data_IF_280074968664
#
_entry.id   IF_280074968664
#
_cell.length_a   1.000
_cell.length_b   1.000
_cell.length_c   1.000
_cell.angle_alpha   90.00
_cell.angle_beta   90.00
_cell.angle_gamma   90.00
#
_symmetry.space_group_name_H-M   'P 1'
#
loop_
_entity.id
_entity.type
_entity.pdbx_description
1 polymer ?
#
# COMPACT_ATOMS: atom_id res chain seq x y z
N UNK A 1 -10.23 -22.36 -26.22
CA UNK A 1 -11.45 -21.38 -26.35
C UNK A 1 -11.24 -19.96 -26.56
N UNK A 2 -11.75 -19.70 -27.52
CA UNK A 2 -11.68 -17.94 -27.85
C UNK A 2 -12.62 -17.68 -27.07
N UNK A 3 -11.91 -16.04 -26.41
CA UNK A 3 -12.61 -15.32 -25.48
C UNK A 3 -13.71 -14.52 -25.99
N UNK A 4 -14.37 -14.04 -25.89
CA UNK A 4 -15.33 -13.24 -26.25
C UNK A 4 -15.18 -11.38 -26.20
N UNK A 5 -14.16 -11.28 -25.96
CA UNK A 5 -13.32 -10.42 -25.95
C UNK A 5 -12.12 -10.50 -25.26
N UNK A 6 -11.21 -9.66 -25.32
CA UNK A 6 -9.98 -9.56 -25.17
C UNK A 6 -9.41 -9.32 -23.76
N UNK A 7 -8.86 -10.78 -22.93
CA UNK A 7 -8.65 -10.31 -21.47
C UNK A 7 -7.58 -9.15 -21.35
N UNK A 8 -8.59 -8.16 -20.08
CA UNK A 8 -7.65 -7.27 -19.19
C UNK A 8 -6.35 -8.08 -18.95
N UNK A 9 -4.98 -6.99 -19.60
CA UNK A 9 -3.75 -7.47 -18.92
C UNK A 9 -3.87 -7.30 -17.67
N UNK A 10 -3.00 -8.55 -17.02
CA UNK A 10 -2.61 -8.24 -15.72
C UNK A 10 -1.62 -7.18 -14.94
N UNK A 11 -2.17 -6.78 -14.26
CA UNK A 11 -1.20 -5.14 -13.64
C UNK A 11 -0.36 -6.14 -13.36
N UNK A 12 1.25 -5.04 -13.44
CA UNK A 12 2.48 -5.29 -13.22
C UNK A 12 3.12 -4.51 -12.43
N UNK A 13 4.48 -4.48 -12.06
CA UNK A 13 5.43 -3.36 -11.19
C UNK A 13 6.53 -3.84 -11.99
N UNK A 14 7.34 -2.62 -12.38
CA UNK A 14 8.21 -2.80 -12.55
C UNK A 14 9.31 -3.47 -11.59
N UNK A 15 10.78 -3.92 -11.90
CA UNK A 15 11.74 -4.08 -10.81
C UNK A 15 12.77 -3.09 -10.88
N UNK A 16 12.73 -2.96 -10.06
CA UNK A 16 14.23 -1.45 -9.48
C UNK A 16 15.90 -2.20 -10.43
N UNK A 17 16.32 -1.46 -11.26
CA UNK A 17 17.55 -1.79 -11.70
C UNK A 17 17.54 -3.02 -12.90
N UNK A 18 16.41 -3.40 -13.26
CA UNK A 18 15.75 -4.98 -13.78
C UNK A 18 15.12 -4.53 -15.14
N UNK A 19 14.83 -5.71 -16.26
CA UNK A 19 14.40 -5.40 -17.09
C UNK A 19 12.84 -6.24 -16.77
N UNK A 20 13.19 -6.96 -15.97
CA UNK A 20 11.69 -7.63 -15.16
C UNK A 20 10.90 -7.01 -14.53
N UNK A 21 9.40 -7.56 -14.60
CA UNK A 21 8.10 -7.40 -13.98
C UNK A 21 7.65 -8.18 -13.07
N UNK A 22 6.97 -7.62 -12.01
CA UNK A 22 6.67 -8.55 -10.83
C UNK A 22 4.92 -8.74 -11.02
N UNK A 23 4.69 -9.08 -11.03
CA UNK A 23 3.58 -9.84 -11.62
C UNK A 23 2.12 -9.73 -10.81
N UNK A 24 1.30 -8.80 -10.38
CA UNK A 24 0.39 -8.74 -9.35
C UNK A 24 -0.70 -9.38 -9.29
N UNK A 25 -1.27 -10.04 -8.38
CA UNK A 25 -2.26 -11.63 -8.41
C UNK A 25 -3.47 -10.79 -7.10
N UNK A 26 -3.43 -10.71 -6.37
CA UNK A 26 -4.20 -9.96 -5.30
C UNK A 26 -3.48 -9.16 -5.00
N UNK A 27 -4.28 -7.76 -4.37
CA UNK A 27 -3.43 -6.82 -3.23
C UNK A 27 -4.26 -6.60 -2.11
N UNK A 28 -3.51 -6.35 -0.99
CA UNK A 28 -4.00 -6.64 0.99
C UNK A 28 -3.53 -5.73 0.87
N UNK A 29 -4.84 -4.89 2.23
CA UNK A 29 -4.04 -3.23 3.21
C UNK A 29 -4.67 -4.32 4.45
N UNK A 30 -3.62 -3.57 5.10
CA UNK A 30 -3.51 -3.87 6.97
C UNK A 30 -3.63 -1.87 7.32
N UNK A 31 -5.29 -1.71 7.74
CA UNK A 31 -5.33 -0.63 8.51
C UNK A 31 -5.06 -0.55 9.82
N UNK A 32 -4.69 0.58 10.68
CA UNK A 32 -4.62 0.76 12.08
C UNK A 32 -3.61 -0.38 12.53
N UNK A 33 -2.16 -0.22 11.60
CA UNK A 33 -1.22 -1.22 11.93
C UNK A 33 0.11 0.18 12.41
N UNK A 34 -0.41 0.88 12.73
CA UNK A 34 0.72 2.06 12.98
C UNK A 34 0.08 2.57 14.22
N UNK A 35 0.98 2.68 15.66
CA UNK A 35 0.66 3.65 16.52
C UNK A 35 1.48 5.08 16.19
N UNK A 36 1.27 5.74 16.93
CA UNK A 36 1.49 7.33 17.50
C UNK A 36 3.06 7.16 17.79
N UNK A 37 3.42 6.11 18.63
CA UNK A 37 4.90 6.23 19.44
C UNK A 37 5.12 5.18 19.50
N UNK A 38 6.16 4.48 20.19
CA UNK A 38 6.63 3.07 20.02
C UNK A 38 5.92 2.77 21.72
N UNK A 39 5.58 3.84 22.90
CA UNK A 39 5.44 2.99 24.03
C UNK A 39 3.68 2.78 23.67
N UNK A 40 3.05 3.35 22.81
CA UNK A 40 1.57 2.35 22.14
C UNK A 40 1.76 1.57 21.59
N UNK A 41 2.95 1.06 20.90
CA UNK A 41 2.82 0.43 19.85
C UNK A 41 3.27 -1.14 20.84
N UNK A 42 4.16 -1.02 21.60
CA UNK A 42 4.72 -1.97 22.73
C UNK A 42 3.15 -2.22 23.02
N UNK A 43 2.28 -1.42 23.96
CA UNK A 43 1.04 -1.72 24.45
C UNK A 43 0.00 -2.67 23.24
N UNK A 44 -0.07 -2.23 22.55
CA UNK A 44 -0.64 -3.13 21.16
C UNK A 44 0.00 -4.21 20.74
N UNK A 45 0.99 -4.74 20.86
CA UNK A 45 1.67 -5.67 20.30
C UNK A 45 0.95 -7.31 21.01
N UNK A 46 0.76 -7.98 19.48
CA UNK A 46 -0.38 -8.91 19.39
C UNK A 46 -1.63 -8.84 19.06
N UNK A 47 -2.00 -7.14 18.73
CA UNK A 47 -3.12 -6.94 17.74
C UNK A 47 -3.17 -7.35 16.64
N UNK A 48 -4.37 -7.76 16.64
CA UNK A 48 -4.07 -7.84 14.55
C UNK A 48 -4.95 -6.92 14.11
N UNK A 49 -4.19 -6.31 13.12
CA UNK A 49 -4.65 -5.03 12.07
C UNK A 49 -6.17 -5.92 11.42
N UNK A 50 -7.25 -4.97 11.46
CA UNK A 50 -7.92 -5.56 10.17
C UNK A 50 -7.41 -5.34 8.97
N UNK A 51 -7.33 -6.25 7.66
CA UNK A 51 -7.12 -6.50 6.65
C UNK A 51 -8.48 -6.66 5.32
N UNK A 52 -8.28 -5.74 4.56
CA UNK A 52 -8.82 -5.86 3.27
C UNK A 52 -8.50 -5.97 2.05
N UNK A 53 -8.97 -6.42 1.12
CA UNK A 53 -8.29 -6.34 -0.19
C UNK A 53 -8.63 -4.94 -1.19
N UNK A 54 -7.74 -4.88 -2.07
CA UNK A 54 -7.98 -3.64 -3.21
C UNK A 54 -8.03 -5.11 -4.08
N UNK A 55 -8.51 -4.22 -5.26
CA UNK A 55 -8.58 -4.83 -6.92
C UNK A 55 -7.06 -4.68 -7.36
N UNK A 56 -6.38 -5.31 -7.93
CA UNK A 56 -5.28 -5.49 -8.69
C UNK A 56 -4.98 -4.40 -9.69
N UNK A 57 -6.32 -3.82 -10.56
CA UNK A 57 -6.07 -2.99 -11.47
C UNK A 57 -6.38 -1.89 -10.72
N UNK A 58 -6.17 -1.16 -9.58
CA UNK A 58 -6.12 -0.35 -8.71
C UNK A 58 -4.26 0.08 -8.68
N UNK A 59 -3.85 -1.06 -9.12
CA UNK A 59 -2.31 -0.83 -9.31
C UNK A 59 -1.40 -0.19 -10.24
N UNK A 60 -1.06 1.06 -10.04
CA UNK A 60 -0.34 1.98 -10.68
C UNK A 60 1.16 2.12 -10.74
N UNK A 61 1.91 1.24 -11.95
CA UNK A 61 3.37 1.53 -11.45
C UNK A 61 3.77 3.12 -11.94
N UNK A 62 4.61 3.66 -11.19
CA UNK A 62 5.16 4.99 -11.28
C UNK A 62 6.19 4.76 -11.21
N UNK A 63 7.03 5.89 -12.32
CA UNK A 63 8.04 5.65 -12.91
C UNK A 63 9.05 6.51 -11.96
N UNK A 64 10.62 6.07 -11.39
CA UNK A 64 11.60 6.72 -10.63
C UNK A 64 11.31 8.65 -11.10
N UNK A 65 11.36 9.45 -10.37
CA UNK A 65 11.15 10.87 -10.54
C UNK A 65 10.14 11.78 -10.80
N UNK A 66 9.33 10.36 -11.90
CA UNK A 66 7.98 10.91 -12.11
C UNK A 66 7.02 11.13 -10.97
N UNK A 67 6.10 12.49 -11.49
CA UNK A 67 5.03 12.40 -10.80
C UNK A 67 4.13 11.61 -11.37
N UNK A 68 2.97 11.20 -10.23
CA UNK A 68 1.44 10.49 -10.86
C UNK A 68 0.57 11.22 -10.53
N UNK A 69 -0.32 11.56 -12.14
CA UNK A 69 -1.50 12.66 -11.76
C UNK A 69 -2.59 11.69 -11.50
N UNK A 70 -3.35 12.02 -10.29
CA UNK A 70 -4.43 11.19 -9.85
C UNK A 70 -5.61 11.86 -9.85
N UNK A 71 -6.90 11.76 -10.68
CA UNK A 71 -7.73 12.44 -10.63
C UNK A 71 -8.56 12.02 -9.49
N UNK A 72 -9.00 13.37 -8.85
CA UNK A 72 -9.99 12.77 -8.05
C UNK A 72 -11.44 12.38 -7.94
N UNK A 73 -11.66 11.27 -7.62
CA UNK A 73 -12.75 10.41 -7.92
C UNK A 73 -13.88 10.90 -7.84
N UNK A 74 -15.36 11.09 -8.26
CA UNK A 74 -16.73 11.54 -8.56
C UNK A 74 -16.96 10.86 -6.67
N UNK A 75 -18.25 11.47 -6.50
CA UNK A 75 -18.79 11.27 -5.16
C UNK A 75 -18.00 11.13 -4.04
N UNK A 76 -16.87 11.89 -3.99
CA UNK A 76 -16.21 12.08 -3.04
C UNK A 76 -15.68 13.17 -2.22
N UNK A 77 -16.22 13.00 -1.10
CA UNK A 77 -16.32 14.55 0.03
C UNK A 77 -14.63 14.71 0.70
N UNK A 78 -13.86 13.34 0.71
CA UNK A 78 -12.44 13.65 1.27
C UNK A 78 -11.89 12.32 0.69
N UNK A 79 -10.25 12.49 0.36
CA UNK A 79 -9.36 11.21 0.27
C UNK A 79 -8.27 11.36 1.05
N UNK A 80 -7.71 10.45 1.81
CA UNK A 80 -6.43 10.40 2.84
C UNK A 80 -5.70 9.26 1.80
N UNK A 81 -4.23 9.72 1.61
CA UNK A 81 -3.21 9.20 0.74
C UNK A 81 -2.41 8.73 1.69
N UNK A 82 -2.90 7.47 2.14
CA UNK A 82 -1.80 6.53 3.11
C UNK A 82 -0.61 6.07 2.32
N UNK A 83 0.39 6.54 2.97
CA UNK A 83 1.45 6.59 2.02
C UNK A 83 2.00 5.40 3.26
N UNK A 84 3.00 4.03 2.30
CA UNK A 84 2.74 2.56 3.28
C UNK A 84 4.62 2.39 2.32
N UNK A 85 4.87 1.36 3.53
CA UNK A 85 5.73 0.08 2.68
C UNK A 85 4.78 -0.79 2.71
N UNK A 86 5.35 -1.63 1.35
CA UNK A 86 4.41 -2.39 0.18
C UNK A 86 5.03 -3.67 0.28
N UNK A 87 4.48 -4.71 0.64
CA UNK A 87 5.61 -5.99 0.85
C UNK A 87 5.12 -7.40 -0.46
N UNK A 88 6.37 -7.18 -1.54
CA UNK A 88 5.69 -8.24 -2.54
C UNK A 88 6.16 -9.50 -2.17
N UNK A 89 5.31 -10.60 -2.53
CA UNK A 89 5.64 -12.09 -2.46
C UNK A 89 6.19 -12.64 -3.33
N UNK A 90 6.92 -13.30 -3.35
CA UNK A 90 7.47 -14.52 -4.75
C UNK A 90 6.77 -15.75 -3.93
N UNK A 91 6.34 -16.28 -3.03
CA UNK A 91 5.77 -17.68 -2.50
C UNK A 91 4.68 -17.24 -1.90
N UNK A 92 4.21 -18.32 -1.48
CA UNK A 92 2.96 -17.95 -0.39
C UNK A 92 2.48 -19.80 0.53
N UNK A 93 1.31 -19.41 0.64
CA UNK A 93 1.06 -20.90 1.96
C UNK A 93 -0.43 -20.55 2.55
N UNK A 94 -0.64 -21.77 3.08
CA UNK A 94 -1.44 -21.33 4.32
C UNK A 94 -0.62 -21.62 5.48
N UNK A 95 -1.54 -20.51 6.72
CA UNK A 95 -1.34 -21.13 7.75
C UNK A 95 0.72 -21.07 8.19
N UNK A 96 1.24 -20.23 7.72
CA UNK A 96 2.61 -19.99 7.91
C UNK A 96 3.39 -19.39 9.36
N UNK A 97 4.08 -19.54 9.52
CA UNK A 97 5.10 -19.76 11.06
C UNK A 97 5.96 -18.24 10.23
N UNK A 98 6.39 -17.69 11.61
CA UNK A 98 6.93 -15.88 10.97
C UNK A 98 7.92 -16.35 9.99
N UNK A 99 8.61 -17.15 10.26
CA UNK A 99 9.94 -17.42 9.51
C UNK A 99 9.18 -18.33 8.16
N UNK A 100 8.54 -18.74 8.11
CA UNK A 100 7.89 -18.80 6.89
C UNK A 100 7.29 -17.73 5.78
N UNK A 101 6.57 -16.83 6.55
CA UNK A 101 6.20 -15.75 6.06
C UNK A 101 7.43 -14.73 5.51
N UNK A 102 8.06 -14.38 6.29
CA UNK A 102 9.51 -13.79 6.02
C UNK A 102 9.97 -14.35 4.70
N UNK A 103 10.26 -15.75 4.68
CA UNK A 103 10.47 -16.42 3.14
C UNK A 103 9.46 -16.16 2.29
N UNK A 104 8.57 -15.96 2.29
CA UNK A 104 7.40 -15.34 1.19
C UNK A 104 7.89 -14.00 0.54
N UNK A 105 8.38 -12.86 1.14
CA UNK A 105 8.88 -12.00 0.84
C UNK A 105 10.14 -11.54 -0.64
N UNK A 106 9.59 -11.51 -1.50
CA UNK A 106 10.33 -11.76 -2.58
C UNK A 106 10.80 -9.89 -2.65
N UNK A 107 10.35 -8.87 -2.50
CA UNK A 107 10.84 -7.66 -2.86
C UNK A 107 9.83 -6.67 -1.75
N UNK A 108 10.37 -5.18 -2.48
CA UNK A 108 9.23 -4.06 -1.17
C UNK A 108 9.45 -3.28 -2.68
N UNK A 109 8.23 -2.24 -2.23
CA UNK A 109 8.29 -1.07 -2.89
C UNK A 109 7.59 0.24 -1.93
N UNK A 110 7.04 1.09 -2.39
CA UNK A 110 5.94 2.00 -1.50
C UNK A 110 4.97 2.10 -2.16
N UNK A 111 3.93 2.54 -1.65
CA UNK A 111 2.70 2.89 -2.15
C UNK A 111 2.02 3.82 -1.77
N UNK A 112 0.84 4.61 -2.52
CA UNK A 112 -0.34 4.90 -1.40
C UNK A 112 -1.34 4.18 -1.53
N UNK A 113 -2.07 3.85 -0.42
CA UNK A 113 -3.32 3.41 -0.59
C UNK A 113 -4.25 4.23 -0.51
N UNK A 114 -4.80 4.97 -1.62
CA UNK A 114 -6.10 6.14 -1.24
C UNK A 114 -7.34 5.37 -0.43
N UNK A 115 -7.30 6.17 -0.26
CA UNK A 115 -8.71 5.88 0.69
C UNK A 115 -10.08 7.23 1.08
N UNK A 116 -11.09 6.59 0.28
CA UNK A 116 -12.22 7.17 -0.10
C UNK A 116 -13.04 7.40 1.90
N UNK A 117 -13.32 8.34 2.25
CA UNK A 117 -13.91 8.87 2.92
C UNK A 117 -15.51 8.95 2.53
N UNK A 118 -16.62 8.50 2.77
CA UNK A 118 -17.51 8.57 2.30
C UNK A 118 -18.82 9.28 3.73
N UNK A 119 -19.30 10.47 3.09
CA UNK A 119 -20.62 10.34 4.58
C UNK A 119 -21.49 9.63 4.63
N UNK A 120 -22.62 10.09 5.20
CA UNK A 120 -23.79 9.23 5.61
C UNK A 120 -24.38 9.46 4.43
N UNK A 121 -24.01 10.08 4.19
CA UNK A 121 -25.09 10.93 3.10
C UNK A 121 -24.99 9.77 1.86
N UNK A 122 -23.69 9.85 1.39
CA UNK A 122 -23.39 9.06 0.20
C UNK A 122 -23.48 7.07 0.32
N UNK A 123 -23.12 6.86 1.88
CA UNK A 123 -23.38 5.31 2.45
C UNK A 123 -24.25 5.50 4.23
N UNK A 124 -25.71 5.60 3.83
CA UNK A 124 -26.24 5.87 5.10
C UNK A 124 -25.42 4.86 5.98
N UNK A 125 -25.02 3.56 5.94
CA UNK A 125 -25.07 2.61 7.08
C UNK A 125 -23.04 2.33 6.99
N UNK A 126 -22.21 2.93 6.78
CA UNK A 126 -20.72 3.34 6.85
C UNK A 126 -20.08 2.75 5.79
N UNK A 127 -20.84 1.93 4.98
CA UNK A 127 -20.51 1.45 3.49
C UNK A 127 -19.22 0.20 3.71
N UNK A 128 -19.16 -0.39 2.46
CA UNK A 128 -18.35 -1.88 2.44
C UNK A 128 -16.98 -1.08 2.34
N UNK A 129 -15.98 -1.57 2.76
CA UNK A 129 -14.85 -1.27 2.85
C UNK A 129 -14.05 -1.19 1.28
N UNK A 130 -14.65 -2.04 -0.01
CA UNK A 130 -14.47 -2.16 -1.11
C UNK A 130 -14.60 -0.59 -1.78
N UNK A 131 -16.06 0.44 -1.66
CA UNK A 131 -15.89 1.45 -2.30
C UNK A 131 -15.32 2.58 -1.52
N UNK A 132 -14.53 2.08 -0.31
CA UNK A 132 -13.80 3.16 0.22
C UNK A 132 -12.10 3.03 -0.33
N UNK A 133 -12.05 1.89 -0.63
CA UNK A 133 -10.67 1.45 -0.76
C UNK A 133 -9.77 0.92 -2.17
N UNK A 134 -11.14 0.24 -3.23
CA UNK A 134 -10.95 0.52 -4.40
C UNK A 134 -10.93 1.12 -5.80
N UNK A 135 -10.11 1.74 -5.60
CA UNK A 135 -10.48 3.16 -6.47
C UNK A 135 -9.77 2.52 -7.68
N UNK A 136 -10.13 3.47 -8.96
CA UNK A 136 -9.71 3.68 -10.22
C UNK A 136 -8.07 3.86 -10.19
N UNK A 137 -6.80 3.61 -10.19
CA UNK A 137 -5.52 3.70 -9.63
C UNK A 137 -4.90 4.08 -8.52
N UNK A 138 -6.08 4.26 -7.58
CA UNK A 138 -5.83 4.64 -6.19
C UNK A 138 -4.88 3.78 -5.36
N UNK A 139 -3.90 2.93 -5.98
CA UNK A 139 -2.65 2.02 -5.29
C UNK A 139 -1.51 2.12 -6.56
N UNK A 140 -1.25 3.85 -6.45
CA UNK A 140 0.41 3.60 -7.47
C UNK A 140 1.25 3.48 -6.48
N UNK A 141 1.87 3.13 -7.06
CA UNK A 141 3.31 2.53 -6.44
C UNK A 141 5.03 2.43 -7.14
N UNK A 142 5.73 2.73 -6.40
CA UNK A 142 7.04 2.53 -7.27
C UNK A 142 7.97 0.96 -7.82
N UNK A 143 8.95 1.35 -8.20
CA UNK A 143 9.16 -0.33 -9.02
C UNK A 143 9.78 -0.76 -7.65
N UNK A 144 9.15 -2.18 -7.82
CA UNK A 144 9.84 -3.26 -6.76
C UNK A 144 11.52 -3.29 -6.62
N UNK A 145 11.73 -2.95 -5.90
CA UNK A 145 13.47 -3.33 -5.17
C UNK A 145 13.55 -5.06 -4.00
N UNK A 146 14.21 -6.08 -4.94
CA UNK A 146 14.18 -7.24 -4.12
C UNK A 146 14.92 -7.30 -2.85
N UNK A 147 14.44 -8.09 -2.12
CA UNK A 147 14.53 -8.19 -0.55
C UNK A 147 16.21 -8.17 -0.39
N UNK A 148 16.74 -9.27 -1.42
CA UNK A 148 17.83 -9.41 -1.29
C UNK A 148 19.17 -8.17 -1.76
N UNK A 149 18.54 -7.22 -1.83
CA UNK A 149 19.06 -5.42 -2.34
C UNK A 149 18.24 -5.01 -0.99
N UNK A 150 18.26 -4.95 -0.42
CA UNK A 150 17.39 -4.17 0.75
C UNK A 150 17.51 -4.63 2.27
N UNK A 151 18.09 -3.60 3.17
CA UNK A 151 18.22 -4.36 4.66
C UNK A 151 17.00 -3.50 5.01
N UNK A 152 16.31 -4.40 5.90
CA UNK A 152 15.18 -3.64 6.81
C UNK A 152 15.42 -4.74 8.03
N UNK A 153 16.63 -4.66 8.61
CA UNK A 153 17.00 -5.39 9.90
C UNK A 153 16.80 -4.79 10.84
N UNK A 154 17.22 -3.23 10.88
CA UNK A 154 16.65 -2.19 11.68
C UNK A 154 15.45 -1.35 11.17
N UNK A 155 14.59 -1.03 11.65
CA UNK A 155 13.69 0.58 11.99
C UNK A 155 14.43 1.66 10.81
N UNK A 156 13.69 1.85 9.91
CA UNK A 156 13.34 2.81 9.19
C UNK A 156 12.69 4.16 8.91
N UNK A 157 13.12 4.94 8.49
CA UNK A 157 11.87 6.50 8.30
C UNK A 157 11.25 5.92 7.32
N UNK A 158 9.37 6.69 7.36
CA UNK A 158 8.91 6.79 7.02
C UNK A 158 8.36 8.06 6.76
N UNK A 159 8.46 9.00 5.74
CA UNK A 159 8.48 10.27 5.40
C UNK A 159 7.26 10.91 4.51
N UNK A 160 6.05 11.83 4.97
CA UNK A 160 5.44 12.05 3.69
C UNK A 160 5.74 13.65 3.90
N UNK A 161 5.67 14.15 2.79
CA UNK A 161 5.58 16.07 2.32
C UNK A 161 4.32 15.64 1.74
N UNK A 162 3.73 17.20 2.09
CA UNK A 162 2.47 17.76 1.05
C UNK A 162 2.80 19.41 0.69
N UNK A 163 3.06 19.38 -0.60
CA UNK A 163 3.55 20.60 -1.22
C UNK A 163 4.80 20.94 -0.31
N UNK A 164 5.48 20.42 0.26
CA UNK A 164 7.04 20.40 0.09
C UNK A 164 7.32 20.68 1.86
N UNK A 165 5.94 20.80 2.68
CA UNK A 165 6.19 21.05 4.12
C UNK A 165 5.97 19.48 4.24
N UNK A 166 6.63 18.95 5.65
CA UNK A 166 7.01 17.18 6.19
C UNK A 166 5.42 17.52 7.11
N UNK A 167 4.67 16.40 6.72
CA UNK A 167 3.33 15.94 6.91
C UNK A 167 3.55 14.57 7.94
N UNK A 168 4.56 13.99 7.47
CA UNK A 168 4.56 12.91 8.63
C UNK A 168 6.05 12.57 8.72
N UNK A 169 6.45 12.10 10.15
CA UNK A 169 7.93 11.65 10.32
C UNK A 169 7.83 10.49 10.98
N UNK A 170 7.84 9.07 10.68
CA UNK A 170 7.52 7.90 11.63
C UNK A 170 8.87 7.20 11.39
N UNK A 171 8.34 5.85 12.29
CA UNK A 171 9.68 4.56 11.61
C UNK A 171 8.86 3.86 11.32
N UNK A 172 9.48 2.47 10.77
CA UNK A 172 8.27 1.31 10.98
C UNK A 172 8.85 0.41 11.94
N UNK A 173 9.27 1.06 13.40
CA UNK A 173 9.57 0.66 14.65
C UNK A 173 8.18 0.59 15.51
N UNK A 174 6.90 1.62 14.73
CA UNK A 174 5.53 2.02 14.86
C UNK A 174 5.12 0.66 14.49
N UNK A 175 4.85 0.44 13.63
CA UNK A 175 4.33 -0.65 13.38
C UNK A 175 3.78 -1.69 14.32
N UNK A 176 2.28 -1.83 15.11
CA UNK A 176 2.19 -3.00 15.87
C UNK A 176 2.09 -4.38 15.42
N UNK A 177 1.66 -4.69 14.07
CA UNK A 177 1.93 -5.98 13.57
C UNK A 177 3.56 -5.86 12.22
N UNK A 178 4.31 -6.32 12.44
CA UNK A 178 5.67 -6.69 11.19
C UNK A 178 4.94 -7.20 9.80
N UNK A 179 5.42 -6.98 8.93
CA UNK A 179 5.19 -7.36 7.78
C UNK A 179 4.70 -8.85 7.74
N UNK A 180 5.54 -9.29 8.42
CA UNK A 180 5.66 -10.96 8.79
C UNK A 180 4.75 -11.51 9.49
N UNK A 181 4.29 -11.02 10.69
CA UNK A 181 3.28 -11.06 11.35
C UNK A 181 1.60 -11.00 10.31
N UNK A 182 1.95 -9.73 9.96
CA UNK A 182 0.83 -9.16 8.68
C UNK A 182 0.94 -10.59 7.78
N UNK A 183 1.44 -11.32 6.88
CA UNK A 183 1.87 -12.33 6.20
C UNK A 183 1.23 -13.41 6.67
N UNK A 184 1.58 -13.79 7.80
CA UNK A 184 1.25 -15.00 9.26
C UNK A 184 -0.56 -15.17 9.17
N UNK A 185 -0.64 -13.49 9.48
CA UNK A 185 -2.30 -13.56 9.68
C UNK A 185 -2.93 -13.69 8.36
N UNK A 186 -2.45 -13.30 7.35
CA UNK A 186 -3.42 -13.19 6.07
C UNK A 186 -3.44 -14.53 5.93
N UNK A 187 -2.34 -15.60 5.86
CA UNK A 187 -2.29 -17.06 5.31
C UNK A 187 -3.37 -17.89 6.49
N UNK A 188 -4.00 -17.63 7.35
CA UNK A 188 -4.87 -18.08 8.00
C UNK A 188 -6.08 -17.94 7.43
N UNK A 189 -6.42 -17.34 6.55
CA UNK A 189 -7.66 -16.84 6.04
C UNK A 189 -7.55 -17.46 4.62
N UNK A 190 -6.47 -17.05 3.30
CA UNK A 190 -6.20 -17.32 2.67
C UNK A 190 -5.04 -18.01 2.11
N UNK A 191 -5.16 -18.57 1.07
CA UNK A 191 -3.83 -19.17 0.44
C UNK A 191 -2.59 -18.14 -0.37
N UNK A 192 -2.24 -17.85 0.65
CA UNK A 192 -0.92 -16.53 0.01
C UNK A 192 -0.32 -17.30 -1.15
N UNK A 193 -0.14 -16.73 -2.67
CA UNK A 193 0.88 -17.18 -3.55
C UNK A 193 1.84 -16.33 -4.13
N UNK A 194 2.42 -16.21 -4.70
CA UNK A 194 3.72 -15.42 -5.66
C UNK A 194 3.20 -14.41 -6.46
N UNK A 195 2.89 -13.28 -6.16
CA UNK A 195 2.06 -12.04 -6.92
C UNK A 195 1.08 -10.97 -6.32
N UNK A 196 1.27 -11.46 -4.72
CA UNK A 196 0.66 -10.95 -3.84
C UNK A 196 1.37 -9.99 -3.50
N UNK A 197 0.51 -8.90 -2.90
CA UNK A 197 1.27 -7.51 -2.69
C UNK A 197 0.30 -7.10 -1.52
N UNK A 198 1.28 -6.95 -0.52
CA UNK A 198 0.35 -6.18 0.57
C UNK A 198 0.60 -4.88 1.42
N UNK A 199 -0.17 -4.18 1.33
CA UNK A 199 0.29 -2.24 1.75
C UNK A 199 -0.06 -3.11 3.51
N UNK A 200 1.45 -2.69 4.13
CA UNK A 200 1.37 -2.56 5.55
C UNK A 200 0.54 -2.21 6.35
N UNK A 201 -0.03 -0.88 6.09
CA UNK A 201 -0.56 0.17 7.07
C UNK A 201 0.26 1.62 6.65
N UNK A 202 -0.09 3.26 6.70
CA UNK A 202 0.34 3.91 6.90
C UNK A 202 0.75 4.69 8.33
N UNK A 203 1.78 5.33 8.46
CA UNK A 203 1.63 6.01 9.83
C UNK A 203 0.33 7.00 10.38
N UNK A 204 -0.04 7.34 11.70
CA UNK A 204 -0.70 8.05 12.19
C UNK A 204 -0.84 9.30 11.23
N UNK A 205 -2.19 9.97 11.38
CA UNK A 205 -2.33 11.41 11.12
C UNK A 205 -1.70 11.97 9.89
N UNK A 206 -2.49 11.13 8.76
CA UNK A 206 -2.65 11.67 6.97
C UNK A 206 -3.68 12.87 7.06
N UNK A 207 -2.84 13.90 6.73
CA UNK A 207 -3.97 15.11 6.20
C UNK A 207 -5.10 14.52 4.87
N UNK A 208 -6.11 14.90 4.46
CA UNK A 208 -6.93 14.79 3.68
C UNK A 208 -6.24 15.94 2.96
N UNK A 209 -6.65 14.94 1.53
CA UNK A 209 -6.18 15.42 0.18
C UNK A 209 -7.05 16.65 -0.48
N UNK A 210 -6.83 17.59 -1.18
CA UNK A 210 -7.08 18.31 -2.11
C UNK A 210 -6.89 18.54 -3.42
N UNK A 211 -7.12 18.84 -4.35
CA UNK A 211 -7.04 19.12 -6.07
C UNK A 211 -6.39 20.14 -5.62
N UNK A 212 -5.09 20.03 -6.53
CA UNK A 212 -3.72 20.66 -6.70
C UNK A 212 -2.38 19.96 -5.46
N UNK A 213 -3.07 19.60 -4.85
CA UNK A 213 -2.34 18.62 -3.18
C UNK A 213 -1.09 18.19 -4.06
N UNK A 214 0.11 18.27 -3.48
CA UNK A 214 1.09 17.71 -4.15
C UNK A 214 2.09 16.44 -2.95
N UNK A 215 2.23 14.95 -2.81
CA UNK A 215 2.31 14.60 -2.16
C UNK A 215 3.84 13.77 -2.09
N UNK A 216 4.69 13.63 -1.54
CA UNK A 216 6.28 13.16 -1.74
C UNK A 216 6.11 12.87 -0.54
N UNK A 217 6.20 11.32 -0.73
CA UNK A 217 6.71 10.12 0.12
C UNK A 217 7.76 9.35 -0.29
N UNK A 218 8.37 8.94 0.80
CA UNK A 218 9.90 8.05 1.12
C UNK A 218 9.67 7.25 2.18
N UNK A 219 10.35 5.86 2.12
CA UNK A 219 10.67 5.10 3.04
C UNK A 219 12.35 4.78 2.86
N UNK A 220 12.98 4.98 3.93
CA UNK A 220 14.35 5.10 3.87
C UNK A 220 14.71 3.48 3.29
N UNK A 221 15.80 3.53 2.05
CA UNK A 221 16.78 2.74 2.00
C UNK A 221 15.30 1.68 0.42
N UNK A 222 14.08 2.24 0.47
CA UNK A 222 13.45 1.50 -0.26
C UNK A 222 12.96 2.23 -1.40
N UNK A 223 12.54 3.56 -1.03
CA UNK A 223 12.54 4.40 -2.44
C UNK A 223 11.23 5.35 -2.05
N UNK A 224 10.68 6.25 -3.37
CA UNK A 224 9.92 7.53 -2.96
C UNK A 224 9.17 7.45 -4.34
N UNK A 225 7.86 7.89 -3.79
CA UNK A 225 6.92 8.30 -4.44
C UNK A 225 6.20 9.57 -4.63
N UNK A 226 5.85 10.66 -5.54
CA UNK A 226 5.02 11.41 -5.75
C UNK A 226 4.02 11.70 -6.75
N UNK A 227 2.78 12.11 -5.80
CA UNK A 227 1.68 11.99 -6.48
C UNK A 227 1.18 13.28 -6.50
N UNK A 228 0.07 14.17 -7.04
CA UNK A 228 -0.40 15.12 -7.37
C UNK A 228 -1.52 15.12 -7.93
N UNK A 229 -2.96 15.64 -6.94
CA UNK A 229 -3.81 15.30 -7.15
C UNK A 229 -4.41 16.10 -8.12
N UNK A 230 -5.55 15.58 -8.68
CA UNK A 230 -5.75 16.65 -10.45
C UNK A 230 -7.42 16.89 -10.11
N UNK A 231 -7.97 17.23 -10.82
CA UNK A 231 -9.34 17.30 -11.57
C UNK A 231 -9.49 16.34 -12.49
N UNK A 232 -10.80 15.78 -12.11
CA UNK A 232 -11.45 14.28 -12.99
C UNK A 232 -11.48 15.19 -14.90
N UNK A 233 -11.46 16.39 -15.12
CA UNK A 233 -11.44 16.69 -16.36
C UNK A 233 -10.11 17.31 -17.24
N UNK A 234 -8.98 16.77 -15.88
CA UNK A 234 -7.77 17.44 -16.54
C UNK A 234 -6.90 16.38 -17.34
#
# INVERSE_FOLDING_TARGET
MPFLFAPAMQAVIPVRDSADFFPVRRVYGAAKNYAPDIATCKEKKGFNPPVFLKSPDCIVPVQDGATYLWPMPPRTSKIVPEFELVACLGKGGRNLTLDQAKDCIWGWCVGYDFTRRLTEKDLPTGGPWDMMKTLDGGAPVSAVRPAQKTDLSNPVAVRLYRNRELVQDASTEFMIASPEELIAQLSCFWELRAGDVIFTGAPVNVPDARIGDVFDGSVEGIGSLKIQIVSENN
#
